data_IF_158768612333
#
_entry.id   IF_158768612333
#
_cell.length_a   1.000
_cell.length_b   1.000
_cell.length_c   1.000
_cell.angle_alpha   90.00
_cell.angle_beta   90.00
_cell.angle_gamma   90.00
#
_symmetry.space_group_name_H-M   'P 1'
#
loop_
_entity.id
_entity.type
_entity.pdbx_description
1 polymer ?
#
# COMPACT_ATOMS: atom_id res chain seq x y z
N UNK A 1 9.90 74.17 -31.64
CA UNK A 1 11.00 73.70 -32.10
C UNK A 1 10.73 72.12 -31.38
N UNK A 2 10.06 70.78 -32.05
CA UNK A 2 9.68 70.10 -31.23
C UNK A 2 11.22 69.08 -31.03
N UNK A 3 10.84 68.67 -29.97
CA UNK A 3 11.99 67.30 -29.70
C UNK A 3 12.10 66.02 -30.44
N UNK A 4 12.90 65.95 -30.68
CA UNK A 4 13.19 64.68 -31.77
C UNK A 4 13.34 63.75 -30.76
N UNK A 5 11.82 62.56 -30.78
CA UNK A 5 12.24 61.09 -29.83
C UNK A 5 13.38 60.20 -31.06
N UNK A 6 14.51 59.73 -30.17
CA UNK A 6 15.43 59.07 -30.72
C UNK A 6 14.64 57.30 -30.83
N UNK A 7 13.81 56.69 -31.56
CA UNK A 7 13.46 55.38 -31.59
C UNK A 7 15.08 54.54 -31.55
N UNK A 8 14.96 54.21 -30.06
CA UNK A 8 15.91 53.02 -29.94
C UNK A 8 15.39 51.80 -30.04
N UNK A 9 15.49 51.50 -31.76
CA UNK A 9 14.84 50.01 -31.71
C UNK A 9 15.79 48.51 -31.15
N UNK A 10 15.09 48.12 -30.31
CA UNK A 10 15.61 46.98 -29.26
C UNK A 10 15.51 45.46 -30.79
N UNK A 11 16.90 45.41 -31.15
CA UNK A 11 16.95 44.09 -31.56
C UNK A 11 16.34 43.08 -30.74
N UNK A 12 15.81 42.11 -30.54
CA UNK A 12 15.54 41.16 -29.97
C UNK A 12 16.44 40.25 -31.01
N UNK A 13 17.62 39.91 -30.60
CA UNK A 13 18.33 38.65 -31.10
C UNK A 13 17.81 37.24 -30.70
N UNK A 14 16.56 36.43 -31.58
CA UNK A 14 16.09 35.54 -31.25
C UNK A 14 17.27 34.66 -32.04
N UNK A 15 18.14 34.24 -30.95
CA UNK A 15 18.89 33.21 -31.67
C UNK A 15 18.61 31.89 -31.33
N UNK A 16 17.94 31.55 -32.86
CA UNK A 16 17.84 29.88 -32.73
C UNK A 16 19.15 28.71 -32.20
N UNK A 17 18.82 28.56 -31.36
CA UNK A 17 20.17 27.10 -31.01
C UNK A 17 19.99 26.43 -31.99
N UNK A 18 21.05 26.46 -33.37
CA UNK A 18 20.96 26.01 -35.05
C UNK A 18 21.67 24.79 -33.67
N UNK A 19 20.91 23.82 -33.46
CA UNK A 19 21.35 22.46 -34.04
C UNK A 19 22.00 21.97 -34.62
N UNK A 20 23.49 21.64 -34.62
CA UNK A 20 24.59 21.55 -35.62
C UNK A 20 24.35 20.26 -35.86
N UNK A 21 23.73 20.21 -37.33
CA UNK A 21 23.62 19.18 -37.84
C UNK A 21 24.90 18.32 -38.25
N UNK A 22 24.59 16.77 -37.53
CA UNK A 22 26.09 16.00 -37.72
C UNK A 22 26.39 16.26 -39.33
N UNK A 23 27.24 16.03 -39.74
CA UNK A 23 28.06 16.17 -41.02
C UNK A 23 27.24 14.38 -41.81
N UNK A 24 27.55 14.13 -42.83
CA UNK A 24 26.47 13.05 -43.53
C UNK A 24 27.52 12.08 -43.39
N UNK A 25 28.70 11.98 -43.14
CA UNK A 25 29.44 10.32 -42.85
C UNK A 25 29.37 10.31 -41.20
N UNK A 26 28.96 11.03 -40.47
CA UNK A 26 28.98 10.73 -39.03
C UNK A 26 27.42 9.99 -38.72
N UNK A 27 26.72 10.66 -39.67
CA UNK A 27 25.49 9.48 -39.49
C UNK A 27 25.06 8.55 -40.05
N UNK A 28 26.30 8.17 -41.25
CA UNK A 28 26.33 6.77 -41.60
C UNK A 28 27.12 5.60 -41.14
N UNK A 29 27.91 6.21 -39.51
CA UNK A 29 28.31 5.55 -38.92
C UNK A 29 27.26 4.28 -38.07
N UNK A 30 27.65 3.27 -37.78
CA UNK A 30 26.82 2.49 -37.07
C UNK A 30 27.20 2.91 -35.47
N UNK A 31 26.66 2.73 -34.32
CA UNK A 31 26.14 2.89 -33.13
C UNK A 31 27.78 2.22 -32.62
N UNK A 32 28.28 1.36 -32.55
CA UNK A 32 28.94 0.81 -32.47
C UNK A 32 30.88 1.79 -33.05
N UNK A 33 30.84 2.23 -34.13
CA UNK A 33 31.53 2.75 -35.24
C UNK A 33 31.68 4.20 -34.33
N UNK A 34 30.41 4.45 -34.15
CA UNK A 34 30.25 6.27 -33.33
C UNK A 34 30.98 5.73 -31.89
N UNK A 35 30.87 4.98 -30.85
CA UNK A 35 31.40 4.95 -29.67
C UNK A 35 32.98 4.84 -30.34
N UNK A 36 33.72 3.81 -31.02
CA UNK A 36 35.10 3.90 -31.53
C UNK A 36 35.71 5.08 -31.77
N UNK A 37 34.93 6.24 -32.66
CA UNK A 37 35.60 7.36 -33.26
C UNK A 37 35.37 8.01 -31.80
N UNK A 38 34.29 8.06 -31.08
CA UNK A 38 34.21 9.40 -30.03
C UNK A 38 35.69 8.92 -28.71
N UNK A 39 35.93 7.45 -28.60
CA UNK A 39 37.07 7.03 -28.04
C UNK A 39 38.11 7.81 -28.23
N UNK A 40 38.70 7.79 -29.20
CA UNK A 40 39.81 8.63 -29.91
C UNK A 40 40.11 9.81 -30.27
N UNK A 41 38.36 10.64 -30.48
CA UNK A 41 38.72 11.40 -31.10
C UNK A 41 38.87 12.89 -30.45
N UNK A 42 39.68 14.05 -30.46
CA UNK A 42 40.07 15.32 -29.61
C UNK A 42 38.51 15.74 -28.95
N UNK A 43 38.29 15.63 -27.76
CA UNK A 43 37.05 16.45 -26.82
C UNK A 43 37.02 17.81 -27.17
N UNK A 44 38.21 18.26 -27.43
CA UNK A 44 38.43 19.95 -27.56
C UNK A 44 38.08 20.19 -29.09
N UNK A 45 37.62 19.42 -29.72
CA UNK A 45 36.67 19.62 -31.44
C UNK A 45 35.02 19.57 -30.57
N UNK A 46 34.08 20.92 -31.33
CA UNK A 46 33.19 21.21 -30.53
C UNK A 46 31.99 20.28 -31.31
N UNK A 47 32.22 19.26 -32.70
CA UNK A 47 31.36 18.23 -32.75
C UNK A 47 31.12 17.12 -31.93
N UNK A 48 32.99 16.97 -31.65
CA UNK A 48 33.05 15.69 -30.50
C UNK A 48 32.38 15.90 -29.14
N UNK A 49 32.67 16.87 -28.71
CA UNK A 49 31.94 17.68 -27.51
C UNK A 49 30.40 17.72 -27.61
N UNK A 50 29.91 18.03 -28.54
CA UNK A 50 28.42 17.85 -28.85
C UNK A 50 28.10 16.52 -28.55
N UNK A 51 28.64 15.54 -29.42
CA UNK A 51 28.22 14.44 -29.44
C UNK A 51 28.26 13.56 -28.18
N UNK A 52 29.20 14.01 -27.30
CA UNK A 52 29.99 13.21 -26.31
C UNK A 52 28.65 13.91 -25.06
N UNK A 53 28.54 14.87 -24.88
CA UNK A 53 27.26 15.67 -24.22
C UNK A 53 25.93 14.46 -24.53
N UNK A 54 25.77 14.59 -25.91
CA UNK A 54 24.12 14.04 -25.70
C UNK A 54 24.36 12.49 -25.35
N UNK A 55 25.55 11.48 -25.67
CA UNK A 55 25.94 9.77 -24.85
C UNK A 55 25.88 10.07 -23.43
N UNK A 56 26.23 11.52 -22.80
CA UNK A 56 26.18 11.18 -21.31
C UNK A 56 24.69 11.41 -20.76
N UNK A 57 24.08 12.41 -21.73
CA UNK A 57 22.43 12.87 -20.96
C UNK A 57 21.75 11.43 -21.28
N UNK A 58 21.96 10.57 -22.38
CA UNK A 58 20.97 9.40 -22.79
C UNK A 58 21.64 8.01 -21.54
N UNK A 59 23.18 8.30 -21.60
CA UNK A 59 23.37 7.06 -20.26
C UNK A 59 22.59 7.36 -18.73
N UNK A 60 22.54 9.08 -18.56
CA UNK A 60 22.49 9.42 -17.22
C UNK A 60 20.50 9.16 -17.13
N UNK A 61 19.92 9.12 -18.16
CA UNK A 61 18.66 8.95 -18.34
C UNK A 61 18.27 7.33 -18.56
N UNK A 62 19.40 6.88 -19.12
CA UNK A 62 18.97 5.37 -18.69
C UNK A 62 19.45 4.89 -17.73
N UNK A 63 19.92 4.92 -17.00
CA UNK A 63 19.83 4.66 -14.95
C UNK A 63 19.06 5.64 -14.44
N UNK A 64 18.71 6.66 -14.56
CA UNK A 64 17.56 7.58 -13.43
C UNK A 64 15.90 6.03 -14.20
N UNK A 65 15.86 5.62 -15.41
CA UNK A 65 15.15 5.02 -16.05
C UNK A 65 15.28 3.45 -14.86
N UNK A 66 16.07 3.16 -14.94
CA UNK A 66 16.12 2.13 -14.99
C UNK A 66 15.98 1.70 -12.78
N UNK A 67 16.73 3.12 -12.50
CA UNK A 67 16.43 3.11 -11.16
C UNK A 67 15.05 3.50 -10.67
N UNK A 68 14.20 4.18 -11.44
CA UNK A 68 12.79 4.39 -11.33
C UNK A 68 11.76 3.26 -11.22
N UNK A 69 12.85 2.11 -12.52
CA UNK A 69 11.92 0.86 -12.48
C UNK A 69 12.36 -0.39 -11.41
N UNK A 70 13.90 0.03 -10.93
CA UNK A 70 13.87 -0.83 -9.34
C UNK A 70 12.97 -0.15 -8.11
N UNK A 71 12.62 1.14 -8.19
CA UNK A 71 12.03 1.86 -6.85
C UNK A 71 10.36 0.98 -7.48
N UNK A 72 9.86 1.40 -8.39
CA UNK A 72 8.51 0.90 -8.83
C UNK A 72 8.42 -0.46 -8.60
N UNK A 73 9.87 -1.64 -8.69
CA UNK A 73 9.24 -2.91 -8.26
C UNK A 73 9.21 -3.08 -7.00
N UNK A 74 9.92 -2.76 -6.08
CA UNK A 74 10.16 -2.17 -4.97
C UNK A 74 8.50 -2.02 -4.45
N UNK A 75 7.79 -1.07 -4.49
CA UNK A 75 6.74 -0.29 -3.97
C UNK A 75 5.81 -1.94 -4.40
N UNK A 76 5.47 -2.65 -5.87
CA UNK A 76 4.77 -3.39 -5.72
C UNK A 76 5.03 -4.36 -4.80
N UNK A 77 6.33 -4.91 -4.65
CA UNK A 77 6.56 -5.97 -3.70
C UNK A 77 5.97 -5.63 -2.77
N UNK A 78 6.43 -4.56 -1.73
CA UNK A 78 5.60 -3.90 -0.60
C UNK A 78 4.33 -3.98 -0.53
N UNK A 79 3.50 -3.46 -1.21
CA UNK A 79 1.96 -3.41 -1.73
C UNK A 79 1.48 -4.56 -1.76
N UNK A 80 2.36 -5.76 -2.91
CA UNK A 80 1.60 -7.08 -2.92
C UNK A 80 1.75 -7.90 -1.16
N UNK A 81 2.70 -7.51 -0.27
CA UNK A 81 3.06 -8.47 0.50
C UNK A 81 2.19 -7.80 1.79
N UNK A 82 1.92 -6.08 1.75
CA UNK A 82 0.68 -5.27 2.79
C UNK A 82 -0.39 -6.51 2.26
N UNK A 83 -0.62 -6.46 0.70
CA UNK A 83 -2.14 -6.98 0.43
C UNK A 83 -2.31 -8.85 1.10
N UNK A 84 -1.14 -9.94 0.62
CA UNK A 84 -1.10 -10.52 1.39
C UNK A 84 -1.91 -10.85 2.87
N UNK A 85 -0.79 -9.91 3.84
CA UNK A 85 -0.76 -9.84 5.25
C UNK A 85 -1.97 -9.40 5.35
N UNK A 86 -2.84 -8.50 4.45
CA UNK A 86 -4.65 -8.13 4.76
C UNK A 86 -5.36 -9.54 4.61
N UNK A 87 -5.19 -9.61 3.43
CA UNK A 87 -5.87 -10.95 3.26
C UNK A 87 -5.83 -11.64 4.32
N UNK A 88 -5.01 -12.23 4.97
CA UNK A 88 -4.89 -13.39 5.97
C UNK A 88 -5.51 -12.94 7.36
N UNK A 89 -5.10 -11.87 7.40
CA UNK A 89 -6.06 -10.85 8.57
C UNK A 89 -7.37 -11.14 8.77
N UNK A 90 -8.00 -10.80 7.33
CA UNK A 90 -9.27 -10.57 6.65
C UNK A 90 -10.15 -12.21 7.35
N UNK A 91 -9.19 -13.19 6.31
CA UNK A 91 -9.75 -14.17 6.60
C UNK A 91 -9.68 -14.93 8.47
N UNK A 92 -8.79 -14.95 9.10
CA UNK A 92 -8.80 -14.60 10.54
C UNK A 92 -9.55 -14.10 11.30
N UNK A 93 -10.15 -13.06 11.03
CA UNK A 93 -11.24 -12.31 11.19
C UNK A 93 -12.75 -12.83 11.10
N UNK A 94 -12.74 -13.23 9.52
CA UNK A 94 -14.03 -14.20 9.25
C UNK A 94 -14.38 -15.20 9.97
N UNK A 95 -13.19 -16.00 10.28
CA UNK A 95 -12.87 -17.52 10.85
C UNK A 95 -13.37 -17.14 12.47
N UNK A 96 -12.82 -16.31 13.11
CA UNK A 96 -13.45 -16.09 14.32
C UNK A 96 -14.76 -15.33 14.52
N UNK A 97 -15.53 -14.52 13.39
CA UNK A 97 -16.59 -14.04 13.78
C UNK A 97 -17.40 -15.50 13.24
N UNK A 98 -17.28 -16.34 12.41
CA UNK A 98 -18.02 -17.36 12.25
C UNK A 98 -18.30 -18.46 13.28
N UNK A 99 -16.80 -18.15 13.62
CA UNK A 99 -16.77 -19.47 14.58
C UNK A 99 -18.21 -18.78 16.11
N UNK A 100 -17.56 -18.07 16.34
CA UNK A 100 -18.29 -17.10 17.36
C UNK A 100 -19.95 -17.40 17.26
N UNK A 101 -20.16 -17.21 16.29
CA UNK A 101 -21.92 -17.10 15.95
C UNK A 101 -22.08 -18.62 15.90
N UNK A 102 -21.43 -19.52 15.40
CA UNK A 102 -22.08 -21.15 15.42
C UNK A 102 -21.53 -21.58 17.18
N UNK A 103 -21.04 -20.97 18.24
CA UNK A 103 -20.94 -21.30 19.43
C UNK A 103 -22.03 -20.53 20.06
N UNK A 104 -22.69 -19.14 19.32
CA UNK A 104 -24.10 -18.63 20.11
C UNK A 104 -25.13 -19.22 19.26
N UNK A 105 -24.98 -20.03 18.14
CA UNK A 105 -25.88 -20.85 17.85
C UNK A 105 -26.20 -22.44 18.55
N UNK A 106 -25.46 -23.12 19.09
CA UNK A 106 -25.25 -24.13 19.88
C UNK A 106 -25.60 -23.87 21.22
N UNK A 107 -25.28 -22.80 21.86
CA UNK A 107 -25.87 -21.91 22.78
C UNK A 107 -26.92 -22.01 22.92
N UNK A 108 -27.61 -21.47 21.90
CA UNK A 108 -28.77 -21.15 22.04
C UNK A 108 -30.22 -22.43 22.19
N UNK A 109 -29.59 -23.82 21.47
CA UNK A 109 -30.36 -24.72 21.47
C UNK A 109 -29.89 -25.61 23.43
N UNK A 110 -28.71 -25.46 23.94
CA UNK A 110 -28.65 -25.95 24.97
C UNK A 110 -30.14 -26.43 25.93
N UNK A 111 -30.21 -27.11 26.43
CA UNK A 111 -31.59 -27.49 27.16
C UNK A 111 -31.61 -27.05 28.88
N UNK A 112 -29.60 -26.92 29.19
CA UNK A 112 -29.84 -26.83 30.69
C UNK A 112 -28.17 -25.35 30.44
N UNK A 113 -28.55 -24.85 31.59
CA UNK A 113 -27.86 -23.51 31.36
C UNK A 113 -26.29 -23.88 31.84
N UNK A 114 -26.22 -25.05 32.65
CA UNK A 114 -24.38 -25.29 32.75
C UNK A 114 -24.41 -25.67 31.53
N UNK A 115 -24.63 -26.50 30.69
CA UNK A 115 -24.61 -27.00 29.31
C UNK A 115 -24.13 -25.30 28.07
N UNK A 116 -24.54 -24.56 28.29
CA UNK A 116 -24.92 -22.71 27.62
C UNK A 116 -23.66 -22.08 28.25
N UNK A 117 -23.66 -22.14 29.39
CA UNK A 117 -22.56 -21.48 29.83
C UNK A 117 -20.88 -22.40 29.63
N UNK A 118 -20.76 -23.55 29.96
CA UNK A 118 -19.95 -24.27 28.99
C UNK A 118 -19.32 -23.51 27.73
N UNK A 119 -20.32 -23.97 26.82
CA UNK A 119 -19.65 -23.24 25.70
C UNK A 119 -19.38 -21.83 25.74
N UNK A 120 -19.74 -21.06 26.20
CA UNK A 120 -19.69 -19.60 26.52
C UNK A 120 -17.91 -19.78 26.75
N UNK A 121 -17.45 -20.53 27.26
CA UNK A 121 -15.52 -20.82 27.36
C UNK A 121 -15.41 -20.51 26.21
N UNK A 122 -15.97 -21.28 25.11
CA UNK A 122 -15.26 -20.62 23.76
C UNK A 122 -15.10 -19.76 23.37
N UNK A 123 -16.24 -18.65 23.61
CA UNK A 123 -15.64 -17.61 22.98
C UNK A 123 -14.94 -16.78 23.22
N UNK A 124 -14.27 -15.41 22.44
CA UNK A 124 -13.33 -14.68 23.00
C UNK A 124 -13.95 -13.75 23.93
N UNK A 125 -12.97 -13.48 24.81
CA UNK A 125 -12.78 -12.85 26.51
C UNK A 125 -13.60 -11.24 25.54
N UNK A 126 -14.64 -10.91 26.62
CA UNK A 126 -15.84 -9.28 26.11
C UNK A 126 -14.80 -8.54 26.84
N UNK A 127 -13.70 -7.65 25.85
CA UNK A 127 -12.79 -6.86 25.89
C UNK A 127 -13.21 -5.39 27.46
N UNK A 128 -14.66 -5.32 27.27
CA UNK A 128 -15.16 -4.58 28.38
C UNK A 128 -16.22 -5.56 29.63
N UNK A 129 -15.58 -5.74 30.08
CA UNK A 129 -15.80 -6.59 31.63
C UNK A 129 -15.79 -5.23 32.42
N UNK A 130 -16.61 -3.94 32.40
CA UNK A 130 -16.23 -2.65 33.98
C UNK A 130 -16.70 -4.00 34.50
N UNK A 131 -15.50 -4.06 35.87
CA UNK A 131 -15.73 -5.05 36.45
C UNK A 131 -16.61 -4.87 37.72
N UNK A 132 -18.03 -5.72 38.01
CA UNK A 132 -19.01 -4.89 37.52
C UNK A 132 -18.76 -5.72 39.31
N UNK A 133 -19.36 -4.54 40.34
CA UNK A 133 -19.66 -5.12 41.86
C UNK A 133 -20.74 -5.87 41.25
N UNK A 134 -20.93 -6.93 42.44
CA UNK A 134 -22.48 -7.68 42.63
C UNK A 134 -23.14 -7.03 43.19
N UNK A 135 -24.39 -6.91 41.46
CA UNK A 135 -25.43 -6.02 42.34
C UNK A 135 -26.71 -7.10 42.51
N UNK A 136 -26.10 -8.36 42.96
CA UNK A 136 -27.14 -9.63 43.67
C UNK A 136 -28.25 -9.64 44.57
N UNK A 137 -29.12 -9.69 44.59
CA UNK A 137 -29.87 -9.80 45.90
C UNK A 137 -30.00 -11.18 46.07
N UNK A 138 -29.80 -11.69 47.30
CA UNK A 138 -29.81 -12.70 48.22
C UNK A 138 -31.02 -14.13 47.30
N UNK A 139 -32.11 -13.62 46.92
CA UNK A 139 -32.99 -14.39 45.84
C UNK A 139 -32.97 -14.56 44.76
N UNK A 140 -32.52 -13.77 44.08
CA UNK A 140 -31.41 -13.37 42.95
C UNK A 140 -30.66 -14.15 42.71
N UNK A 141 -29.89 -14.23 43.38
CA UNK A 141 -28.63 -15.81 43.51
C UNK A 141 -29.16 -17.11 43.42
N UNK A 142 -30.38 -17.37 44.65
CA UNK A 142 -30.83 -18.11 44.95
C UNK A 142 -31.30 -19.25 44.09
N UNK A 143 -31.81 -18.27 42.81
CA UNK A 143 -32.46 -18.44 41.35
C UNK A 143 -31.36 -19.08 40.65
N UNK A 144 -30.15 -18.43 40.46
CA UNK A 144 -29.40 -18.74 39.44
C UNK A 144 -28.64 -20.25 39.64
N UNK A 145 -28.95 -19.92 41.21
CA UNK A 145 -28.26 -21.17 41.40
C UNK A 145 -29.09 -22.28 41.17
N UNK A 146 -30.45 -22.32 41.89
CA UNK A 146 -31.56 -23.34 41.12
C UNK A 146 -31.65 -23.79 39.47
N UNK A 147 -31.25 -22.93 38.60
CA UNK A 147 -31.14 -22.57 37.33
C UNK A 147 -30.06 -23.42 37.20
N UNK A 148 -28.68 -23.34 37.72
CA UNK A 148 -27.36 -23.87 37.33
C UNK A 148 -27.55 -25.16 38.09
N UNK A 149 -28.42 -25.50 38.53
CA UNK A 149 -28.47 -27.12 39.45
C UNK A 149 -29.50 -28.33 38.36
N UNK A 150 -30.12 -27.35 37.67
CA UNK A 150 -30.84 -27.99 36.77
C UNK A 150 -30.05 -28.85 35.72
N UNK A 151 -30.53 -30.24 36.25
CA UNK A 151 -29.72 -31.25 34.72
C UNK A 151 -30.87 -31.46 34.00
N UNK A 152 -32.07 -31.02 34.00
CA UNK A 152 -33.27 -31.41 32.87
C UNK A 152 -33.28 -30.32 32.30
N UNK A 153 -32.94 -29.26 32.46
CA UNK A 153 -33.40 -28.29 31.86
C UNK A 153 -35.37 -27.70 31.85
N UNK A 154 -35.72 -28.02 32.95
CA UNK A 154 -37.03 -27.83 32.84
C UNK A 154 -37.89 -26.89 33.74
N UNK A 155 -36.56 -26.36 34.61
CA UNK A 155 -36.98 -24.56 35.80
C UNK A 155 -37.20 -23.67 34.54
N UNK A 156 -37.11 -24.04 33.06
CA UNK A 156 -37.19 -22.91 32.05
C UNK A 156 -38.48 -22.71 31.48
N UNK A 157 -39.23 -23.94 31.47
CA UNK A 157 -40.31 -23.88 30.58
C UNK A 157 -41.90 -23.43 31.92
N UNK A 158 -41.43 -21.87 31.47
CA UNK A 158 -42.52 -21.42 31.58
C UNK A 158 -43.16 -20.72 30.41
N UNK A 159 -43.74 -21.90 29.53
CA UNK A 159 -44.43 -21.20 28.29
C UNK A 159 -45.08 -20.35 28.24
N UNK A 160 -45.44 -19.23 27.57
CA UNK A 160 -46.33 -18.50 27.63
C UNK A 160 -47.72 -19.00 27.71
#
# INVERSE_FOLDING_TARGET
>A
MPSTEVCMSRKKANTRFKKASPTSDTMKMSPEQKRRFLAFADPSEPKVKAMLSTVVLKDQKAVEEQEKVTEQKRLVGILKAAEARNRLRNSRLQYQNLRAQEIHFLISFQRTTKGAVRLEVFLPPRKNLAKLSDCMNTVQRRRIEEILEDENGEIFIRRP
#
